data_IF_783244654577
#
_entry.id   IF_783244654577
#
_cell.length_a   1.000
_cell.length_b   1.000
_cell.length_c   1.000
_cell.angle_alpha   90.00
_cell.angle_beta   90.00
_cell.angle_gamma   90.00
#
_symmetry.space_group_name_H-M   'P 1'
#
loop_
_entity.id
_entity.type
_entity.pdbx_description
1 polymer ?
#
# COMPACT_ATOMS: atom_id res chain seq x y z
N UNK A 1 -11.24 -3.73 15.91
CA UNK A 1 -10.48 -4.12 17.14
C UNK A 1 -10.35 -5.66 16.00
N UNK A 2 -11.63 -6.60 16.27
CA UNK A 2 -11.39 -7.88 15.81
C UNK A 2 -11.19 -8.15 14.18
N UNK A 3 -11.78 -7.18 13.51
CA UNK A 3 -11.30 -7.09 12.06
C UNK A 3 -9.39 -7.50 11.92
N UNK A 4 -9.00 -6.66 12.72
CA UNK A 4 -7.39 -5.93 12.62
C UNK A 4 -6.78 -7.90 12.99
N UNK A 5 -7.19 -8.26 14.19
CA UNK A 5 -6.57 -9.09 14.95
C UNK A 5 -6.46 -10.38 13.38
N UNK A 6 -7.96 -10.68 13.28
CA UNK A 6 -8.33 -11.18 12.60
C UNK A 6 -7.59 -11.51 10.92
N UNK A 7 -7.34 -9.89 10.51
CA UNK A 7 -6.37 -9.84 9.34
C UNK A 7 -5.17 -10.12 9.22
N UNK A 8 -4.33 -9.57 10.79
CA UNK A 8 -3.06 -10.39 10.52
C UNK A 8 -2.62 -11.92 11.24
N UNK A 9 -3.98 -12.78 11.57
CA UNK A 9 -3.51 -13.99 11.99
C UNK A 9 -4.14 -14.31 10.02
N UNK A 10 -4.81 -13.80 9.28
CA UNK A 10 -4.72 -13.92 8.13
C UNK A 10 -3.05 -13.99 7.52
N UNK A 11 -2.66 -13.09 7.60
CA UNK A 11 -1.01 -12.55 6.90
C UNK A 11 -0.16 -13.27 7.68
N UNK A 12 -0.60 -13.90 8.99
CA UNK A 12 0.80 -15.66 9.11
C UNK A 12 0.69 -16.75 8.66
N UNK A 13 -1.03 -17.13 8.17
CA UNK A 13 -1.02 -18.08 7.31
C UNK A 13 -0.66 -17.79 5.97
N UNK A 14 -1.25 -16.94 5.41
CA UNK A 14 -0.71 -16.71 4.16
C UNK A 14 1.48 -16.61 4.29
N UNK A 15 1.87 -16.46 5.50
CA UNK A 15 3.55 -16.33 5.03
C UNK A 15 3.67 -18.36 5.14
N UNK A 16 2.99 -18.53 6.06
CA UNK A 16 3.66 -20.13 6.22
C UNK A 16 3.06 -20.81 4.69
N UNK A 17 2.24 -20.52 3.82
CA UNK A 17 1.63 -20.97 2.84
C UNK A 17 2.86 -20.10 1.96
N UNK A 18 3.49 -19.39 1.76
CA UNK A 18 4.86 -18.67 1.17
C UNK A 18 5.86 -19.45 1.19
N UNK A 19 6.15 -19.51 2.69
CA UNK A 19 7.29 -19.87 3.36
C UNK A 19 7.25 -21.91 2.93
N UNK A 20 6.42 -21.87 2.80
CA UNK A 20 6.53 -23.86 2.20
C UNK A 20 6.49 -23.39 0.54
N UNK A 21 5.93 -23.15 0.23
CA UNK A 21 6.02 -22.33 -1.30
C UNK A 21 7.72 -22.78 -1.54
N UNK A 22 8.05 -21.51 -0.87
CA UNK A 22 9.56 -21.27 -1.09
C UNK A 22 10.15 -22.73 -1.38
N UNK A 23 9.89 -23.18 -0.14
CA UNK A 23 10.59 -24.12 0.20
C UNK A 23 10.86 -25.66 -0.75
N UNK A 24 9.39 -25.97 -0.98
CA UNK A 24 9.12 -26.61 -2.17
C UNK A 24 9.98 -26.48 -3.17
N UNK A 25 10.41 -25.21 -3.82
CA UNK A 25 10.90 -25.28 -5.46
C UNK A 25 12.30 -25.30 -4.84
N UNK A 26 13.20 -25.08 -3.48
CA UNK A 26 14.22 -25.41 -3.44
C UNK A 26 14.92 -23.54 -3.51
N UNK A 27 13.96 -22.57 -3.25
CA UNK A 27 14.56 -20.91 -3.09
C UNK A 27 14.56 -20.45 -1.93
N UNK A 28 15.95 -20.10 -1.40
CA UNK A 28 16.63 -19.83 -0.17
C UNK A 28 15.91 -20.43 1.10
N UNK A 29 16.87 -19.61 2.23
CA UNK A 29 17.02 -20.53 3.48
C UNK A 29 16.06 -19.96 4.20
N UNK A 30 15.25 -21.03 5.07
CA UNK A 30 13.84 -21.06 5.43
C UNK A 30 14.01 -19.83 6.73
N UNK A 31 15.05 -19.45 7.03
CA UNK A 31 15.70 -18.64 8.33
C UNK A 31 15.70 -17.65 8.22
N UNK A 32 15.64 -17.09 7.00
CA UNK A 32 15.90 -15.98 6.33
C UNK A 32 14.48 -15.06 5.90
N UNK A 33 13.38 -16.38 5.08
CA UNK A 33 12.41 -15.88 4.61
C UNK A 33 11.36 -15.69 5.82
N UNK A 34 11.51 -16.40 6.99
CA UNK A 34 10.40 -16.72 8.10
C UNK A 34 10.78 -15.18 9.03
N UNK A 35 12.54 -14.86 8.96
CA UNK A 35 12.40 -13.67 9.26
C UNK A 35 12.07 -12.07 8.59
N UNK A 36 12.23 -12.10 7.27
CA UNK A 36 11.60 -11.56 6.83
C UNK A 36 9.78 -11.47 6.72
N UNK A 37 9.43 -12.22 6.86
CA UNK A 37 7.93 -12.64 6.91
C UNK A 37 7.31 -12.23 8.09
N UNK A 38 8.21 -12.35 9.29
CA UNK A 38 7.70 -11.78 10.81
C UNK A 38 7.87 -10.49 10.67
N UNK A 39 8.75 -9.82 10.05
CA UNK A 39 9.42 -8.46 9.97
C UNK A 39 7.83 -7.35 9.60
N UNK A 40 7.50 -8.23 8.12
CA UNK A 40 6.68 -7.71 7.76
C UNK A 40 4.94 -7.60 8.42
N UNK A 41 4.95 -8.98 8.91
CA UNK A 41 3.95 -8.89 10.17
C UNK A 41 3.69 -7.42 11.21
N UNK A 42 4.94 -7.77 12.13
CA UNK A 42 4.68 -6.82 12.87
C UNK A 42 5.27 -5.46 12.46
N UNK A 43 5.44 -5.21 11.04
CA UNK A 43 5.71 -3.51 10.20
C UNK A 43 4.09 -3.50 10.11
N UNK A 44 3.28 -4.39 9.66
CA UNK A 44 2.07 -4.35 9.18
C UNK A 44 0.88 -3.85 10.47
N UNK A 45 1.50 -4.64 11.77
CA UNK A 45 0.87 -4.18 13.40
C UNK A 45 1.60 -2.74 13.60
N UNK A 46 2.35 -2.34 13.68
CA UNK A 46 3.29 -1.21 14.22
C UNK A 46 2.36 -0.20 12.78
N UNK A 47 1.80 -0.20 12.16
CA UNK A 47 1.23 0.33 11.01
C UNK A 47 -0.06 0.96 11.20
N UNK A 48 -1.04 -0.40 11.71
CA UNK A 48 -2.08 -0.53 11.91
C UNK A 48 -2.63 -0.37 13.26
N UNK A 49 -1.64 -0.46 14.12
CA UNK A 49 -1.96 -0.13 16.14
C UNK A 49 -0.81 0.83 16.04
N UNK A 50 -1.35 2.43 16.47
CA UNK A 50 0.03 2.82 17.14
C UNK A 50 -0.39 2.91 18.31
N UNK A 51 0.77 3.35 19.45
CA UNK A 51 0.69 3.49 21.18
C UNK A 51 -0.25 2.87 21.51
N UNK A 52 -0.53 0.95 21.32
CA UNK A 52 -1.48 0.30 21.58
C UNK A 52 -2.91 0.30 21.03
N UNK A 53 -3.31 1.89 20.20
CA UNK A 53 -4.60 2.03 19.67
C UNK A 53 -4.30 2.09 18.12
N UNK A 54 -5.72 1.18 17.71
CA UNK A 54 -6.43 1.06 16.35
C UNK A 54 -6.38 2.47 15.75
N UNK A 55 -5.32 2.97 14.48
CA UNK A 55 -5.34 3.87 13.73
C UNK A 55 -7.32 3.89 12.71
N UNK A 56 -7.76 4.51 13.31
CA UNK A 56 -9.08 4.12 12.39
C UNK A 56 -9.10 4.32 10.79
N UNK A 57 -7.98 5.19 10.78
CA UNK A 57 -8.13 5.50 9.17
C UNK A 57 -7.54 4.58 8.21
N UNK A 58 -6.31 3.92 8.65
CA UNK A 58 -5.50 3.20 8.23
C UNK A 58 -6.44 1.77 8.28
N UNK A 59 -7.12 1.61 9.66
CA UNK A 59 -8.13 -0.20 9.29
C UNK A 59 -8.97 0.03 8.58
N UNK A 60 -9.62 1.44 8.12
CA UNK A 60 -10.84 1.50 7.38
C UNK A 60 -10.29 1.05 5.54
N UNK A 61 -9.17 1.99 5.31
CA UNK A 61 -8.30 1.79 4.10
C UNK A 61 -8.21 0.25 4.39
N UNK A 62 -7.57 -0.45 4.85
CA UNK A 62 -7.39 -2.20 4.84
C UNK A 62 -8.52 -2.47 4.55
N UNK A 63 -9.53 -2.03 5.03
CA UNK A 63 -11.08 -2.86 4.85
C UNK A 63 -11.56 -2.18 3.82
N UNK A 64 -11.86 -1.02 2.94
CA UNK A 64 -12.33 -0.90 1.74
C UNK A 64 -10.93 -2.16 0.73
N UNK A 65 -10.20 -1.66 0.69
CA UNK A 65 -8.74 -2.67 0.12
C UNK A 65 -9.12 -3.90 -0.50
N UNK A 66 -9.37 -4.57 1.07
CA UNK A 66 -9.73 -6.32 1.15
C UNK A 66 -10.67 -6.72 0.94
N UNK A 67 -11.87 -5.92 0.89
CA UNK A 67 -12.88 -6.43 0.50
C UNK A 67 -13.67 -5.69 -0.69
N UNK A 68 -12.73 -5.93 -1.97
CA UNK A 68 -13.22 -4.63 -3.29
C UNK A 68 -14.19 -5.38 -4.25
N UNK A 69 -14.71 -6.64 -3.65
CA UNK A 69 -16.01 -7.24 -4.33
C UNK A 69 -17.15 -6.49 -3.92
N UNK A 70 -17.32 -6.01 -2.33
CA UNK A 70 -18.69 -5.69 -1.76
C UNK A 70 -18.84 -4.30 -2.59
N UNK A 71 -20.40 -4.15 -3.34
CA UNK A 71 -21.20 -3.04 -3.87
C UNK A 71 -20.89 -2.09 -3.15
N UNK A 72 -21.04 -2.12 -1.42
CA UNK A 72 -21.22 -0.67 -1.23
C UNK A 72 -19.42 0.28 -1.17
N UNK A 73 -18.66 -0.82 -1.17
CA UNK A 73 -17.50 -0.15 -0.89
C UNK A 73 -16.81 0.31 -2.34
N UNK A 74 -17.39 -0.05 -3.33
CA UNK A 74 -17.17 0.35 -4.86
C UNK A 74 -16.64 1.97 -5.23
N UNK A 75 -17.54 2.93 -4.54
CA UNK A 75 -17.15 4.19 -4.58
C UNK A 75 -16.34 4.95 -3.72
N UNK A 76 -15.88 4.36 -2.34
CA UNK A 76 -14.97 4.61 -1.79
C UNK A 76 -13.58 3.86 -2.56
N UNK A 77 -13.47 2.75 -2.88
CA UNK A 77 -12.48 2.17 -3.76
C UNK A 77 -12.07 2.80 -4.80
N UNK A 78 -13.17 3.55 -5.59
CA UNK A 78 -12.61 4.25 -7.06
C UNK A 78 -11.94 5.47 -6.33
N UNK A 79 -12.54 6.04 -5.23
CA UNK A 79 -11.99 7.89 -5.11
C UNK A 79 -10.59 7.00 -4.58
N UNK A 80 -10.46 6.11 -3.28
CA UNK A 80 -8.98 5.60 -3.13
C UNK A 80 -8.18 5.43 -4.36
N UNK A 81 -8.63 4.50 -5.18
CA UNK A 81 -7.74 4.52 -6.46
C UNK A 81 -7.65 6.16 -7.47
N UNK A 82 -8.38 6.73 -7.32
CA UNK A 82 -8.32 7.87 -8.34
C UNK A 82 -6.66 8.97 -7.27
N UNK A 83 -7.16 8.70 -6.01
CA UNK A 83 -5.72 9.26 -5.48
C UNK A 83 -4.33 8.42 -5.71
N UNK A 84 -4.10 7.78 -5.94
CA UNK A 84 -3.40 6.83 -6.13
C UNK A 84 -2.95 7.24 -7.51
N UNK A 85 -3.68 7.09 -8.38
CA UNK A 85 -3.75 7.42 -9.83
C UNK A 85 -3.03 9.08 -10.05
N UNK A 86 -3.54 10.08 -9.12
CA UNK A 86 -3.13 11.37 -9.09
C UNK A 86 -1.81 11.33 -8.91
N UNK A 87 -1.14 10.61 -7.45
CA UNK A 87 0.29 10.71 -7.58
C UNK A 87 1.02 10.06 -8.23
N UNK A 88 0.83 9.19 -8.50
CA UNK A 88 1.60 8.33 -10.17
C UNK A 88 1.51 9.88 -10.92
N UNK A 89 0.44 10.38 -11.73
CA UNK A 89 0.44 11.48 -12.37
C UNK A 89 1.73 12.35 -11.94
N UNK A 90 1.43 12.83 -10.93
CA UNK A 90 2.86 13.93 -10.41
C UNK A 90 3.90 13.36 -9.99
N UNK A 91 4.26 12.50 -10.09
CA UNK A 91 5.35 11.77 -10.19
C UNK A 91 6.16 11.72 -11.48
N UNK A 92 5.26 11.42 -12.59
CA UNK A 92 5.26 11.09 -13.99
C UNK A 92 5.51 12.70 -14.79
N UNK A 93 5.02 13.21 -13.97
CA UNK A 93 4.86 14.86 -14.57
C UNK A 93 6.18 15.59 -14.29
N UNK A 94 6.63 15.75 -12.75
CA UNK A 94 7.82 15.74 -12.32
C UNK A 94 8.97 15.22 -13.23
N UNK A 95 9.28 14.00 -13.42
CA UNK A 95 9.85 12.97 -14.02
C UNK A 95 10.59 13.77 -15.28
N UNK A 96 9.51 14.04 -16.19
CA UNK A 96 9.06 14.41 -17.69
C UNK A 96 9.42 16.16 -17.34
N UNK A 97 9.27 16.86 -16.40
CA UNK A 97 9.68 18.21 -16.97
C UNK A 97 11.19 18.21 -15.82
N UNK A 98 12.11 17.38 -15.36
CA UNK A 98 13.25 17.30 -14.56
C UNK A 98 14.40 16.71 -15.82
N UNK A 99 13.59 15.78 -16.92
CA UNK A 99 14.06 15.21 -18.42
C UNK A 99 14.28 16.31 -19.39
N UNK A 100 13.14 17.49 -19.69
CA UNK A 100 12.96 17.79 -20.40
C UNK A 100 14.10 19.27 -20.33
N UNK A 101 13.97 19.50 -18.83
CA UNK A 101 15.03 20.64 -18.24
C UNK A 101 16.32 21.01 -18.63
N UNK A 102 17.19 19.12 -18.15
CA UNK A 102 18.35 18.48 -18.51
C UNK A 102 18.47 18.49 -19.76
N UNK A 103 17.29 18.11 -20.90
CA UNK A 103 17.60 18.35 -22.30
C UNK A 103 18.38 19.81 -22.43
N UNK A 104 17.61 21.00 -22.15
CA UNK A 104 17.79 22.24 -22.84
C UNK A 104 18.66 22.63 -21.83
N UNK A 105 19.34 22.75 -20.52
CA UNK A 105 20.46 23.09 -20.15
C UNK A 105 21.00 22.48 -19.41
N UNK A 106 21.03 21.49 -19.81
CA UNK A 106 22.02 19.86 -18.81
C UNK A 106 21.68 20.38 -17.29
N UNK A 107 22.57 20.32 -17.08
CA UNK A 107 23.06 20.21 -15.49
C UNK A 107 23.20 21.60 -14.62
N UNK A 108 23.10 22.88 -15.11
CA UNK A 108 23.74 23.88 -15.00
C UNK A 108 22.28 24.55 -14.00
N UNK A 109 23.05 25.14 -12.94
CA UNK A 109 21.91 26.43 -11.70
C UNK A 109 20.81 27.15 -12.97
N UNK A 110 19.69 26.77 -12.24
CA UNK A 110 18.30 27.12 -12.56
C UNK A 110 18.00 28.74 -12.66
N UNK A 111 17.28 29.92 -13.42
CA UNK A 111 17.58 30.68 -13.33
C UNK A 111 17.05 31.03 -12.44
N UNK A 112 15.98 30.28 -11.55
CA UNK A 112 15.33 30.72 -10.17
C UNK A 112 16.64 30.27 -9.01
N UNK A 113 17.80 29.95 -9.17
CA UNK A 113 18.69 30.07 -8.24
C UNK A 113 18.77 28.50 -7.62
N UNK A 114 18.26 27.70 -8.18
CA UNK A 114 18.15 26.57 -7.43
C UNK A 114 19.23 25.29 -8.70
N UNK A 115 19.90 24.18 -7.45
CA UNK A 115 20.52 23.39 -9.05
C UNK A 115 20.34 23.35 -9.62
N UNK A 116 19.01 23.08 -10.36
CA UNK A 116 18.56 22.65 -11.81
C UNK A 116 18.07 21.07 -11.56
N UNK A 117 18.51 20.47 -11.95
CA UNK A 117 17.92 19.51 -12.36
C UNK A 117 18.23 18.34 -10.77
N UNK A 118 19.59 18.61 -10.71
CA UNK A 118 19.54 18.05 -8.89
C UNK A 118 18.43 17.80 -7.83
N UNK A 119 17.57 19.45 -7.54
CA UNK A 119 16.57 19.84 -7.21
C UNK A 119 15.44 19.07 -7.63
N UNK A 120 15.06 19.58 -9.07
CA UNK A 120 13.83 18.24 -9.61
C UNK A 120 13.69 16.98 -9.16
N UNK A 121 15.19 16.77 -9.34
CA UNK A 121 15.22 14.74 -9.04
C UNK A 121 14.93 14.71 -7.63
N UNK A 122 15.32 15.67 -6.85
CA UNK A 122 14.72 15.38 -5.35
C UNK A 122 13.51 15.40 -4.83
N UNK A 123 12.88 15.99 -5.99
CA UNK A 123 11.34 16.44 -5.66
C UNK A 123 10.37 14.46 -5.88
N UNK A 124 11.54 13.90 -6.90
CA UNK A 124 10.34 12.51 -7.37
C UNK A 124 10.79 11.43 -5.94
N UNK A 125 11.12 12.12 -5.04
CA UNK A 125 11.41 11.21 -3.61
C UNK A 125 10.01 11.72 -2.74
N UNK A 126 9.28 12.50 -2.92
CA UNK A 126 7.95 13.26 -2.06
C UNK A 126 7.11 11.92 -2.68
N UNK A 127 6.10 11.72 -1.40
CA UNK A 127 5.23 10.77 -1.12
C UNK A 127 4.02 11.68 -0.33
N UNK A 128 3.07 11.56 -1.09
CA UNK A 128 1.90 12.62 -0.37
C UNK A 128 0.96 11.67 0.65
N UNK A 129 0.52 10.29 -0.11
CA UNK A 129 -0.42 9.32 0.16
C UNK A 129 0.25 8.46 0.67
N UNK A 130 1.21 8.53 1.14
CA UNK A 130 1.93 7.10 2.28
C UNK A 130 1.40 5.77 2.61
N UNK A 131 -0.14 6.44 3.30
CA UNK A 131 -0.67 5.16 4.04
C UNK A 131 -1.69 4.72 3.16
N UNK A 132 -1.77 5.15 1.45
CA UNK A 132 -2.67 4.37 0.56
C UNK A 132 -1.34 3.29 -0.14
N UNK A 133 -0.20 3.75 -0.22
CA UNK A 133 0.66 2.60 -0.52
C UNK A 133 1.15 1.62 0.64
N UNK A 134 1.34 1.69 2.08
CA UNK A 134 1.66 1.25 2.54
C UNK A 134 0.45 0.05 2.61
N UNK A 135 -0.49 0.13 2.83
CA UNK A 135 -2.19 -0.82 3.37
C UNK A 135 -2.09 -1.93 1.48
N UNK A 136 -1.36 -1.13 0.67
CA UNK A 136 -0.98 -2.26 -0.50
C UNK A 136 -0.07 -3.39 -0.40
N UNK A 137 1.36 -3.27 0.65
CA UNK A 137 1.62 -4.11 0.93
C UNK A 137 1.38 -4.95 1.75
N UNK A 138 0.58 -4.94 2.53
CA UNK A 138 -0.16 -5.50 3.55
C UNK A 138 -1.42 -6.53 2.93
N UNK A 139 -1.60 -5.95 2.19
CA UNK A 139 -3.18 -7.25 1.58
C UNK A 139 -2.84 -8.15 1.39
N UNK A 140 -3.75 -9.58 1.86
CA UNK A 140 -3.80 -11.26 1.78
C UNK A 140 -4.89 -11.03 1.06
N UNK A 141 -4.64 -12.59 0.18
CA UNK A 141 -5.74 -13.30 -0.57
C UNK A 141 -7.61 -12.61 0.16
N UNK A 142 -8.22 -13.26 -0.85
CA UNK A 142 -9.55 -12.98 0.07
C UNK A 142 -10.50 -14.26 0.76
N UNK A 143 -9.49 -15.32 0.38
CA UNK A 143 -9.75 -16.43 0.56
C UNK A 143 -9.72 -16.75 2.06
N UNK A 144 -8.35 -16.02 2.39
CA UNK A 144 -8.03 -16.22 3.87
C UNK A 144 -8.61 -14.93 4.71
N UNK A 145 -9.11 -14.23 4.02
CA UNK A 145 -9.81 -13.11 4.94
C UNK A 145 -11.14 -13.80 5.46
N UNK A 146 -11.38 -13.19 6.89
CA UNK A 146 -12.85 -13.61 7.30
C UNK A 146 -13.78 -12.73 5.87
N UNK A 147 -14.90 -13.72 6.44
CA UNK A 147 -16.53 -13.24 6.59
C UNK A 147 -16.62 -11.95 6.79
N UNK A 148 -17.20 -10.91 6.14
CA UNK A 148 -17.48 -9.24 6.62
C UNK A 148 -18.88 -9.66 7.40
N UNK A 149 -19.19 -9.19 8.72
CA UNK A 149 -20.40 -8.61 9.57
C UNK A 149 -21.28 -8.15 8.84
N UNK A 150 -22.23 -9.07 8.87
CA UNK A 150 -23.78 -8.38 7.93
C UNK A 150 -23.32 -8.31 6.63
N UNK A 151 -23.12 -9.11 5.58
CA UNK A 151 -22.70 -8.76 4.42
C UNK A 151 -24.12 -8.10 3.62
N UNK A 152 -25.23 -8.87 3.81
CA UNK A 152 -26.84 -7.81 3.50
C UNK A 152 -26.47 -6.38 3.39
N UNK A 153 -25.68 -6.02 4.44
CA UNK A 153 -25.08 -4.12 4.76
C UNK A 153 -24.78 -3.76 3.15
N UNK A 154 -23.91 -4.92 3.08
CA UNK A 154 -22.93 -4.25 1.78
C UNK A 154 -23.39 -4.40 0.75
N UNK A 155 -24.66 -5.08 0.58
CA UNK A 155 -25.15 -5.24 -0.96
C UNK A 155 -25.56 -3.82 -1.50
N UNK A 156 -26.18 -3.89 -3.15
CA UNK A 156 -26.39 -2.82 -3.63
C UNK A 156 -28.15 -2.54 -2.55
N UNK A 157 -28.37 -1.44 -2.15
CA UNK A 157 -29.60 -0.81 -2.07
C UNK A 157 -30.34 -0.85 -3.21
N UNK A 158 -31.31 -2.02 -3.13
CA UNK A 158 -32.88 -1.82 -4.18
C UNK A 158 -33.41 -1.22 -3.68
N UNK A 159 -33.39 0.40 -3.70
CA UNK A 159 -34.49 1.22 -3.35
C UNK A 159 -35.28 0.85 -4.89
#
# INVERSE_FOLDING_TARGET
TEYLESHLEAMSKHSEIVIEHFLSIGHGDESSIRSRMEKSISGARSFLIQDGKVNRSRAGLLFIESYRDLPLLSWPRNLIDSFVELEQSLLLFRNSHARMVERMIGRRMGTGGSSGVDYLDATLKYRIFVDLWTVRTILVRRDLLPDVVNPSYYEFNSQ
#
